data_IF_023567658537
#
_entry.id   IF_023567658537
#
_cell.length_a   1.000
_cell.length_b   1.000
_cell.length_c   1.000
_cell.angle_alpha   90.00
_cell.angle_beta   90.00
_cell.angle_gamma   90.00
#
_symmetry.space_group_name_H-M   'P 1'
#
loop_
_entity.id
_entity.type
_entity.pdbx_description
1 polymer ?
#
# COMPACT_ATOMS: atom_id res chain seq x y z
N UNK A 1 2.08 28.47 -13.21
CA UNK A 1 1.82 27.21 -12.52
C UNK A 1 3.43 26.70 -12.02
N UNK A 2 4.11 26.92 -11.07
CA UNK A 2 4.93 26.34 -10.83
C UNK A 2 5.14 24.75 -11.33
N UNK A 3 5.44 24.31 -12.25
CA UNK A 3 5.60 22.77 -12.29
C UNK A 3 6.54 21.93 -11.85
N UNK A 4 6.79 22.41 -10.07
CA UNK A 4 6.94 21.21 -9.59
C UNK A 4 6.88 19.57 -9.26
N UNK A 5 7.45 18.91 -10.63
CA UNK A 5 7.43 17.42 -10.49
C UNK A 5 7.87 17.11 -8.75
N UNK A 6 6.79 15.96 -8.98
CA UNK A 6 6.46 15.33 -7.55
C UNK A 6 7.78 14.54 -6.79
N UNK A 7 8.76 14.78 -5.99
CA UNK A 7 9.87 14.07 -5.98
C UNK A 7 9.83 13.11 -4.89
N UNK A 8 10.01 11.57 -5.79
CA UNK A 8 9.83 10.46 -5.17
C UNK A 8 11.39 10.05 -4.34
N UNK A 9 11.50 9.85 -3.11
CA UNK A 9 12.64 9.01 -3.02
C UNK A 9 12.68 7.42 -3.01
N UNK A 10 13.46 6.94 -3.20
CA UNK A 10 13.69 5.53 -3.17
C UNK A 10 14.94 4.99 -2.61
N UNK A 11 14.56 3.86 -1.80
CA UNK A 11 15.82 2.90 -1.62
C UNK A 11 16.40 1.89 -2.05
N UNK A 12 17.42 1.63 -2.01
CA UNK A 12 18.30 0.88 -3.23
C UNK A 12 17.56 -0.67 -2.82
N UNK A 13 17.33 -1.38 -1.30
CA UNK A 13 17.11 -2.54 -0.83
C UNK A 13 18.52 -2.90 -0.65
N UNK A 14 18.26 -4.03 -0.62
CA UNK A 14 19.82 -4.89 -0.73
C UNK A 14 20.76 -4.66 -1.87
N UNK A 15 21.46 -4.42 -1.43
CA UNK A 15 22.72 -4.14 -2.49
C UNK A 15 22.91 -5.13 -3.71
N UNK A 16 23.35 -6.50 -2.82
CA UNK A 16 23.41 -7.62 -3.54
C UNK A 16 21.56 -8.66 -3.93
N UNK A 17 20.62 -7.86 -4.23
CA UNK A 17 20.03 -8.38 -4.68
C UNK A 17 19.49 -7.72 -6.01
N UNK A 18 18.05 -7.46 -6.49
CA UNK A 18 17.74 -7.34 -7.79
C UNK A 18 16.97 -6.16 -7.50
N UNK A 19 17.47 -5.29 -6.31
CA UNK A 19 16.92 -3.74 -5.97
C UNK A 19 17.57 -2.99 -6.90
N UNK A 20 18.87 -2.58 -6.98
CA UNK A 20 19.88 -1.90 -7.90
C UNK A 20 19.13 -2.27 -9.73
N UNK A 21 18.93 -3.01 -9.98
CA UNK A 21 19.34 -3.82 -11.02
C UNK A 21 17.31 -3.68 -11.68
N UNK A 22 16.46 -3.49 -10.59
CA UNK A 22 14.86 -3.33 -11.23
C UNK A 22 14.85 -1.64 -11.39
N UNK A 23 15.35 -1.06 -10.05
CA UNK A 23 15.55 0.45 -10.52
C UNK A 23 16.10 0.84 -11.56
N UNK A 24 17.13 0.68 -12.25
CA UNK A 24 17.97 1.05 -13.43
C UNK A 24 16.93 0.90 -14.48
N UNK A 25 16.48 -0.36 -14.65
CA UNK A 25 15.42 -0.56 -15.67
C UNK A 25 14.25 -0.23 -15.48
N UNK A 26 13.65 0.18 -14.44
CA UNK A 26 12.21 1.22 -14.60
C UNK A 26 12.71 2.61 -14.91
N UNK A 27 14.28 3.65 -15.06
CA UNK A 27 14.08 4.43 -15.23
C UNK A 27 15.02 4.47 -16.51
N UNK A 28 15.16 3.59 -17.30
CA UNK A 28 15.92 3.67 -18.50
C UNK A 28 14.89 3.95 -19.29
N UNK A 29 13.64 3.79 -19.10
CA UNK A 29 12.91 5.17 -19.65
C UNK A 29 12.62 5.82 -19.77
N UNK A 30 13.04 6.68 -20.53
CA UNK A 30 12.74 8.33 -19.97
C UNK A 30 11.50 8.98 -20.20
N UNK A 31 10.42 8.32 -20.24
CA UNK A 31 8.83 8.82 -20.04
C UNK A 31 9.09 8.79 -18.65
N UNK A 32 9.96 7.53 -17.77
CA UNK A 32 9.56 8.03 -15.95
C UNK A 32 9.79 9.24 -15.50
N UNK A 33 10.77 9.85 -16.56
CA UNK A 33 11.30 11.15 -15.82
C UNK A 33 10.30 12.11 -15.96
N UNK A 34 9.15 12.24 -17.09
CA UNK A 34 8.23 12.82 -16.75
C UNK A 34 7.60 12.38 -16.08
N UNK A 35 7.14 11.71 -15.61
CA UNK A 35 6.41 11.35 -14.26
C UNK A 35 6.27 11.67 -13.05
N UNK A 36 7.54 11.48 -12.52
CA UNK A 36 8.40 12.23 -11.48
C UNK A 36 9.77 11.98 -11.49
N UNK A 37 10.52 13.07 -10.25
CA UNK A 37 11.58 13.63 -10.22
C UNK A 37 12.50 12.25 -8.80
N UNK A 38 13.06 11.52 -9.57
CA UNK A 38 13.38 9.87 -8.91
C UNK A 38 14.69 10.79 -8.14
N UNK A 39 14.91 10.21 -6.56
CA UNK A 39 15.98 10.46 -6.05
C UNK A 39 16.48 9.06 -5.19
N UNK A 40 17.74 8.38 -5.57
CA UNK A 40 17.71 7.28 -5.09
C UNK A 40 19.00 7.27 -3.91
N UNK A 41 18.60 6.41 -2.63
CA UNK A 41 19.22 6.79 -1.59
C UNK A 41 20.32 5.81 -1.59
N UNK A 42 21.54 6.08 -1.94
CA UNK A 42 22.19 5.05 -2.34
C UNK A 42 24.02 5.16 -2.64
N UNK A 43 24.45 4.56 -3.52
CA UNK A 43 26.01 5.43 -4.02
C UNK A 43 26.24 5.24 -5.90
N UNK A 44 26.16 6.43 -6.04
CA UNK A 44 26.50 6.48 -7.59
C UNK A 44 27.44 5.24 -8.27
N UNK A 45 28.18 4.73 -7.31
CA UNK A 45 29.43 3.52 -7.73
C UNK A 45 28.58 2.31 -7.51
N UNK A 46 27.38 1.96 -6.66
CA UNK A 46 26.78 1.08 -6.76
C UNK A 46 25.92 1.20 -8.52
N UNK A 47 25.46 2.03 -8.65
CA UNK A 47 24.65 2.21 -9.71
C UNK A 47 25.36 2.24 -11.13
N UNK A 48 26.82 2.77 -10.80
CA UNK A 48 27.74 2.55 -12.16
C UNK A 48 27.73 0.98 -12.51
N UNK A 49 27.89 0.37 -10.91
CA UNK A 49 28.32 -1.12 -11.21
C UNK A 49 27.26 -1.93 -11.96
N UNK A 50 26.09 -1.92 -11.70
CA UNK A 50 25.06 -2.42 -11.97
C UNK A 50 24.58 -1.63 -13.89
N UNK A 51 24.35 -0.68 -13.66
CA UNK A 51 24.78 -0.40 -15.23
C UNK A 51 25.54 -1.14 -16.08
N UNK A 52 26.77 -1.20 -15.86
CA UNK A 52 27.64 -1.79 -16.31
C UNK A 52 26.99 -3.19 -16.86
N UNK A 53 26.69 -3.93 -15.44
CA UNK A 53 26.45 -5.07 -15.22
C UNK A 53 25.11 -5.74 -15.99
N UNK A 54 24.59 -5.19 -16.22
CA UNK A 54 22.98 -5.69 -17.39
C UNK A 54 23.24 -4.45 -18.14
N UNK A 55 24.31 -3.66 -18.82
CA UNK A 55 25.06 -3.28 -19.94
C UNK A 55 23.61 -1.97 -20.20
N UNK A 56 23.19 -1.32 -19.44
CA UNK A 56 22.27 0.14 -19.23
C UNK A 56 23.17 1.15 -19.78
N UNK A 57 22.72 2.23 -20.38
CA UNK A 57 23.15 3.42 -20.81
C UNK A 57 22.57 4.64 -20.29
N UNK A 58 21.43 3.79 -19.22
CA UNK A 58 20.83 5.35 -18.43
C UNK A 58 21.62 6.14 -17.61
N UNK A 59 21.66 7.57 -18.60
CA UNK A 59 22.13 8.78 -17.23
C UNK A 59 21.30 9.14 -15.93
N UNK A 60 22.25 9.47 -15.09
CA UNK A 60 22.12 9.86 -13.36
C UNK A 60 23.22 10.86 -13.57
N UNK A 61 22.67 11.89 -12.54
CA UNK A 61 23.44 12.74 -11.49
C UNK A 61 23.45 11.81 -10.07
N UNK A 62 24.65 11.86 -10.14
CA UNK A 62 25.18 11.99 -8.59
C UNK A 62 25.29 13.21 -7.45
N UNK A 63 24.42 13.42 -6.54
CA UNK A 63 24.04 14.25 -5.46
C UNK A 63 25.26 13.81 -4.44
N UNK A 64 25.21 15.37 -3.54
CA UNK A 64 25.58 14.80 -1.97
C UNK A 64 24.91 15.32 -0.72
N UNK A 65 23.86 16.10 -1.53
CA UNK A 65 22.59 16.47 -0.42
C UNK A 65 21.54 17.44 -1.35
N UNK A 66 20.24 16.91 -0.55
CA UNK A 66 19.33 16.92 -1.57
C UNK A 66 18.80 18.30 -2.02
N UNK A 67 19.52 19.18 -1.72
CA UNK A 67 19.44 20.85 -2.53
C UNK A 67 19.60 21.16 -4.30
N UNK A 68 20.59 19.92 -4.19
CA UNK A 68 21.01 19.72 -5.40
C UNK A 68 20.40 18.93 -6.51
N UNK A 69 18.68 18.47 -6.35
CA UNK A 69 18.49 17.90 -6.82
C UNK A 69 17.94 18.40 -7.95
N UNK A 70 18.33 17.50 -9.21
CA UNK A 70 17.79 18.12 -10.67
C UNK A 70 16.57 17.68 -10.96
N UNK A 71 15.09 18.40 -11.20
CA UNK A 71 13.85 17.98 -12.04
C UNK A 71 14.16 17.30 -13.00
N UNK A 72 13.51 16.13 -13.26
CA UNK A 72 13.81 15.24 -14.67
C UNK A 72 14.76 14.57 -14.58
N UNK A 73 15.49 14.70 -13.95
CA UNK A 73 16.85 13.81 -13.55
C UNK A 73 16.73 12.60 -12.79
N UNK A 74 17.53 11.50 -12.99
CA UNK A 74 17.32 10.59 -11.93
C UNK A 74 18.78 10.96 -11.53
N UNK A 75 18.65 11.06 -9.89
CA UNK A 75 19.28 11.38 -8.96
C UNK A 75 19.62 10.76 -8.01
N UNK A 76 21.03 10.02 -8.14
CA UNK A 76 22.00 9.71 -6.75
C UNK A 76 22.28 10.45 -5.59
N UNK A 77 21.56 10.12 -4.64
CA UNK A 77 22.05 10.83 -3.00
C UNK A 77 22.73 9.65 -2.56
N UNK A 78 24.32 10.18 -3.21
CA UNK A 78 25.40 9.44 -2.35
C UNK A 78 25.70 9.80 -0.55
N UNK A 79 24.84 8.57 0.25
CA UNK A 79 25.12 8.36 1.68
C UNK A 79 26.03 7.70 1.91
N UNK A 80 27.13 7.02 1.24
CA UNK A 80 28.03 5.92 1.34
C UNK A 80 29.02 6.53 0.34
N UNK A 81 30.47 6.69 1.00
CA UNK A 81 31.63 6.45 -0.47
C UNK A 81 32.38 5.64 -0.61
N UNK A 82 32.33 4.62 0.17
CA UNK A 82 32.97 3.27 -0.23
C UNK A 82 31.96 2.18 -0.29
N UNK A 83 32.00 1.78 -1.66
CA UNK A 83 30.97 0.57 -1.79
C UNK A 83 31.93 -0.35 -1.54
N UNK A 84 31.76 -1.17 -0.42
CA UNK A 84 32.18 -2.77 0.07
C UNK A 84 31.86 -3.39 -1.57
N UNK A 85 32.67 -4.45 -1.47
CA UNK A 85 32.61 -5.54 -2.23
C UNK A 85 31.01 -6.36 -3.01
N UNK A 86 30.48 -5.55 -4.20
CA UNK A 86 30.06 -5.83 -4.19
C UNK A 86 29.15 -7.13 -5.31
N UNK A 87 28.73 -8.45 -4.28
CA UNK A 87 28.57 -9.83 -4.74
C UNK A 87 27.03 -10.32 -4.86
N UNK A 88 26.68 -9.93 -6.52
CA UNK A 88 25.34 -10.04 -6.54
C UNK A 88 24.53 -11.61 -6.07
N UNK A 89 23.44 -12.39 -5.80
CA UNK A 89 23.32 -13.36 -5.21
C UNK A 89 23.47 -13.85 -4.14
N UNK A 90 23.96 -12.89 -3.62
CA UNK A 90 24.74 -13.35 -2.24
C UNK A 90 23.91 -12.59 -0.80
N UNK A 91 23.60 -13.19 0.11
CA UNK A 91 23.15 -12.74 1.42
C UNK A 91 25.04 -12.40 1.99
N UNK A 92 24.70 -10.96 2.17
CA UNK A 92 25.65 -10.57 3.47
C UNK A 92 25.38 -9.61 4.34
N UNK A 93 25.93 -9.75 5.58
CA UNK A 93 25.99 -8.35 6.67
C UNK A 93 25.59 -7.17 6.00
N UNK A 94 26.62 -6.97 5.47
CA UNK A 94 27.11 -5.66 4.58
C UNK A 94 26.46 -4.86 3.31
N UNK A 95 25.52 -5.97 2.90
CA UNK A 95 24.53 -6.30 2.13
C UNK A 95 23.58 -5.97 2.92
N UNK A 96 23.32 -6.22 4.21
CA UNK A 96 21.53 -5.58 5.11
C UNK A 96 21.97 -4.02 5.76
N UNK A 97 23.37 -4.30 6.59
CA UNK A 97 23.98 -3.06 6.65
C UNK A 97 23.56 -1.67 5.40
N UNK A 98 23.79 -1.60 4.21
CA UNK A 98 23.58 -0.69 3.48
C UNK A 98 22.23 -0.53 3.35
N UNK A 99 21.34 -1.75 2.94
CA UNK A 99 19.52 -1.74 2.93
C UNK A 99 19.38 -0.79 3.62
N UNK A 100 19.92 -0.75 5.12
CA UNK A 100 18.94 -0.24 6.09
C UNK A 100 19.55 1.31 6.18
N UNK A 101 20.76 1.77 6.19
CA UNK A 101 21.31 2.97 6.05
C UNK A 101 20.69 3.21 4.43
N UNK A 102 20.76 3.11 3.17
CA UNK A 102 19.34 3.52 2.48
C UNK A 102 17.91 3.85 2.86
N UNK A 103 17.81 2.89 3.63
CA UNK A 103 15.78 2.96 4.63
C UNK A 103 16.06 3.99 4.82
N UNK A 104 16.89 3.92 6.08
CA UNK A 104 16.63 5.16 7.14
C UNK A 104 17.44 6.43 6.26
N UNK A 105 18.27 6.77 5.75
CA UNK A 105 18.44 8.36 5.05
C UNK A 105 16.86 8.46 4.14
N UNK A 106 16.40 7.40 3.39
CA UNK A 106 15.48 7.59 2.59
C UNK A 106 13.95 7.92 3.77
N UNK A 107 13.64 7.60 4.92
CA UNK A 107 12.74 8.00 5.77
C UNK A 107 12.92 9.07 6.38
N UNK A 108 13.98 9.66 6.72
CA UNK A 108 14.63 10.66 7.61
C UNK A 108 14.10 11.47 6.77
N UNK A 109 14.54 11.65 5.02
CA UNK A 109 14.12 13.06 4.14
C UNK A 109 12.50 12.85 3.95
N UNK A 110 11.80 11.56 4.20
CA UNK A 110 10.34 11.63 3.92
C UNK A 110 9.98 12.39 4.88
N UNK A 111 10.55 12.38 6.01
CA UNK A 111 9.81 12.50 7.18
C UNK A 111 9.99 14.12 7.63
N UNK A 112 11.05 14.72 7.19
CA UNK A 112 11.49 16.01 6.81
C UNK A 112 11.04 16.86 6.09
N UNK A 113 10.51 16.28 4.89
CA UNK A 113 9.87 16.97 3.73
C UNK A 113 10.63 17.04 2.48
N UNK A 114 11.49 17.37 2.39
CA UNK A 114 11.48 17.22 0.76
C UNK A 114 11.53 16.15 0.05
N UNK A 115 10.88 15.13 0.36
CA UNK A 115 10.23 14.11 -0.26
C UNK A 115 8.42 14.27 -0.30
N UNK A 116 8.05 13.53 -1.66
CA UNK A 116 6.50 13.60 -1.41
C UNK A 116 6.30 12.08 -1.32
N UNK A 117 6.62 10.98 -1.66
CA UNK A 117 6.43 9.75 -1.19
C UNK A 117 7.81 9.10 -1.34
N UNK A 118 7.58 7.55 -1.08
CA UNK A 118 9.07 6.71 -1.03
C UNK A 118 8.36 6.12 -1.71
N UNK A 119 9.57 5.06 -2.35
CA UNK A 119 9.32 3.83 -2.91
C UNK A 119 10.67 2.92 -2.23
N UNK A 120 10.44 1.70 -1.55
CA UNK A 120 11.47 1.29 -0.98
C UNK A 120 11.59 -0.32 -1.80
N UNK A 121 13.05 -0.82 -2.68
CA UNK A 121 13.46 -2.02 -3.16
C UNK A 121 13.55 -2.84 -1.85
N UNK A 122 13.14 -4.14 -2.62
CA UNK A 122 13.54 -5.24 -1.36
C UNK A 122 14.67 -5.50 -0.83
N UNK A 123 14.39 -5.86 0.73
CA UNK A 123 15.16 -5.87 1.79
C UNK A 123 15.37 -7.76 2.09
N UNK A 124 15.76 -8.25 2.20
CA UNK A 124 16.15 -9.24 3.10
C UNK A 124 15.91 -9.08 4.62
N UNK A 125 14.88 -9.53 4.82
CA UNK A 125 14.99 -9.60 6.29
C UNK A 125 15.01 -10.20 7.21
N UNK A 126 16.47 -11.03 7.03
CA UNK A 126 17.65 -11.70 8.30
C UNK A 126 18.70 -10.94 8.29
N UNK A 127 19.21 -10.68 6.97
CA UNK A 127 20.63 -9.81 7.17
C UNK A 127 20.28 -7.87 7.77
N UNK A 128 19.53 -7.70 7.11
CA UNK A 128 18.70 -6.59 7.53
C UNK A 128 18.99 -6.21 9.22
N UNK A 129 18.82 -7.62 9.61
CA UNK A 129 18.60 -6.69 11.68
C UNK A 129 19.99 -6.47 11.85
N UNK A 130 19.88 -5.92 13.18
CA UNK A 130 21.12 -5.27 13.51
C UNK A 130 20.67 -3.72 14.28
N UNK A 131 21.46 -3.28 15.02
CA UNK A 131 21.62 -1.91 15.56
C UNK A 131 21.21 -0.80 14.78
N UNK A 132 19.39 -0.59 15.26
CA UNK A 132 18.63 0.52 14.98
C UNK A 132 17.93 0.27 13.68
N UNK A 133 18.24 -1.39 13.56
CA UNK A 133 16.99 -2.13 12.36
C UNK A 133 16.23 -3.51 13.22
N UNK A 134 15.25 -3.70 14.32
CA UNK A 134 14.98 -4.73 14.77
C UNK A 134 13.23 -4.35 14.71
N UNK A 135 12.91 -4.99 13.05
CA UNK A 135 11.40 -4.72 13.40
C UNK A 135 11.59 -6.35 12.11
N UNK A 136 10.38 -6.65 12.20
CA UNK A 136 9.76 -7.54 10.77
C UNK A 136 10.05 -7.42 9.56
N UNK A 137 9.75 -6.34 9.56
CA UNK A 137 10.05 -5.22 8.26
C UNK A 137 9.73 -4.01 7.74
N UNK A 138 9.74 -3.54 6.62
CA UNK A 138 9.47 -1.84 6.74
C UNK A 138 8.59 -1.27 6.88
N UNK A 139 6.90 -2.06 7.12
CA UNK A 139 6.00 -1.20 7.73
C UNK A 139 5.99 -0.99 8.97
N UNK A 140 6.37 -1.66 9.82
CA UNK A 140 6.70 -1.78 11.48
C UNK A 140 7.91 -0.79 11.53
N UNK A 141 8.69 -0.71 10.73
CA UNK A 141 9.79 0.54 10.93
C UNK A 141 9.45 1.27 10.57
N UNK A 142 8.77 1.75 9.10
CA UNK A 142 8.04 3.05 9.07
C UNK A 142 6.68 3.27 9.94
N UNK A 143 6.30 2.54 10.33
CA UNK A 143 5.51 3.02 11.77
C UNK A 143 5.90 3.62 12.40
N UNK A 144 6.94 2.81 13.05
CA UNK A 144 7.55 3.27 14.50
C UNK A 144 8.47 4.76 13.73
N UNK A 145 8.93 5.46 13.07
CA UNK A 145 9.10 6.26 12.65
C UNK A 145 8.60 7.40 12.34
N UNK A 146 7.52 7.07 11.77
CA UNK A 146 6.52 8.42 11.13
C UNK A 146 5.40 8.09 11.61
N UNK A 147 4.94 7.34 12.36
CA UNK A 147 3.85 7.04 13.27
C UNK A 147 2.34 6.48 12.39
N UNK A 148 1.80 5.98 13.02
CA UNK A 148 0.09 5.74 12.11
C UNK A 148 0.10 4.25 12.69
N UNK A 149 -1.16 4.04 12.49
CA UNK A 149 -1.27 2.47 12.26
C UNK A 149 -1.57 1.79 10.97
N UNK A 150 -0.48 0.97 10.18
CA UNK A 150 -0.29 0.85 9.46
C UNK A 150 -1.31 -0.37 9.37
N UNK A 151 -1.86 -0.35 7.38
CA UNK A 151 -2.40 -1.61 6.84
C UNK A 151 -1.52 -1.87 5.72
N UNK A 152 -1.20 -3.17 5.87
CA UNK A 152 -0.72 -3.52 4.09
C UNK A 152 -1.99 -3.89 3.23
N UNK A 153 -1.73 -3.20 2.30
CA UNK A 153 -2.45 -2.97 1.29
C UNK A 153 -1.80 -3.38 0.10
N UNK A 154 -2.35 -4.86 -0.29
CA UNK A 154 -1.78 -4.96 -2.11
C UNK A 154 -2.88 -4.32 -2.90
N UNK A 155 -2.09 -3.72 -3.78
CA UNK A 155 -2.92 -2.61 -4.87
C UNK A 155 -2.51 -2.98 -6.59
N UNK A 156 -3.47 -3.41 -6.89
CA UNK A 156 -3.21 -3.29 -9.04
C UNK A 156 -4.54 -2.34 -9.09
N UNK A 157 -3.99 -2.58 -10.47
CA UNK A 157 -5.67 -2.07 -11.50
C UNK A 157 -6.81 -2.50 -10.84
N UNK A 158 -6.81 -4.10 -11.57
CA UNK A 158 -8.17 -4.42 -11.06
C UNK A 158 -8.16 -5.33 -9.60
N UNK A 159 -7.71 -5.23 -8.29
CA UNK A 159 -7.93 -5.53 -7.41
C UNK A 159 -6.91 -5.07 -6.04
N UNK A 160 -7.69 -4.62 -5.25
CA UNK A 160 -7.13 -4.37 -3.68
C UNK A 160 -7.43 -5.19 -3.28
N UNK A 161 -6.53 -5.93 -1.81
CA UNK A 161 -6.45 -6.42 -1.27
C UNK A 161 -6.30 -6.24 0.34
N UNK A 162 -6.72 -5.87 1.39
CA UNK A 162 -6.25 -6.23 2.65
C UNK A 162 -6.03 -7.42 3.56
N UNK A 163 -4.89 -7.43 4.53
CA UNK A 163 -5.27 -8.50 5.56
C UNK A 163 -5.61 -8.35 6.88
N UNK A 164 -6.72 -8.77 7.39
CA UNK A 164 -6.82 -9.17 8.80
C UNK A 164 -5.42 -8.97 10.07
N UNK A 165 -4.73 -10.74 9.46
CA UNK A 165 -3.89 -11.05 10.02
C UNK A 165 -2.49 -10.92 8.98
N UNK A 166 -1.64 -10.71 9.84
CA UNK A 166 -0.34 -10.75 8.76
C UNK A 166 0.25 -11.92 8.79
N UNK A 167 1.88 -11.86 9.21
CA UNK A 167 2.88 -12.56 9.73
C UNK A 167 2.74 -13.28 11.07
N UNK A 168 1.49 -14.20 11.17
CA UNK A 168 1.37 -14.85 12.46
C UNK A 168 1.29 -16.27 11.83
N UNK A 169 1.38 -17.24 12.64
CA UNK A 169 1.22 -18.66 12.43
C UNK A 169 -0.54 -18.89 11.93
N UNK A 170 -0.54 -19.81 11.44
CA UNK A 170 -1.91 -20.14 10.62
C UNK A 170 -3.02 -20.78 12.00
N UNK A 171 -2.35 -21.39 13.26
CA UNK A 171 -3.13 -21.79 14.36
C UNK A 171 -3.31 -20.70 15.54
N UNK A 172 -2.87 -19.45 14.71
CA UNK A 172 -2.70 -18.49 15.49
C UNK A 172 -4.40 -17.21 14.99
N UNK A 173 -4.53 -17.38 13.95
CA UNK A 173 -5.52 -16.59 13.25
C UNK A 173 -6.55 -16.87 13.65
N UNK A 174 -7.36 -17.81 14.25
CA UNK A 174 -8.83 -18.12 14.52
C UNK A 174 -8.83 -17.30 16.08
N UNK A 175 -8.09 -17.37 16.54
CA UNK A 175 -8.15 -16.68 17.54
C UNK A 175 -7.56 -15.18 17.51
N UNK A 176 -7.13 -14.73 16.57
CA UNK A 176 -6.70 -13.42 16.71
C UNK A 176 -8.12 -12.61 15.43
N UNK A 177 -9.00 -13.38 14.83
CA UNK A 177 -9.86 -12.58 14.39
C UNK A 177 -10.89 -11.99 15.19
N UNK A 178 -11.20 -10.55 15.25
CA UNK A 178 -12.38 -10.37 16.72
C UNK A 178 -13.36 -9.23 15.75
N UNK A 179 -14.54 -9.21 16.44
CA UNK A 179 -15.23 -8.17 15.65
C UNK A 179 -14.40 -6.54 15.33
N UNK A 180 -13.49 -6.03 16.42
CA UNK A 180 -12.76 -5.40 16.82
C UNK A 180 -11.70 -4.87 15.66
N UNK A 181 -11.02 -5.98 15.62
CA UNK A 181 -9.97 -6.26 14.42
C UNK A 181 -10.21 -6.40 13.05
N UNK A 182 -11.84 -6.38 12.64
CA UNK A 182 -12.69 -6.91 11.59
C UNK A 182 -13.16 -5.11 11.15
N UNK A 183 -13.35 -4.58 12.13
CA UNK A 183 -14.15 -3.31 12.75
C UNK A 183 -12.78 -1.81 12.34
N UNK A 184 -12.01 -2.11 12.66
CA UNK A 184 -10.90 -1.37 12.61
C UNK A 184 -9.90 -1.66 11.13
N UNK A 185 -9.98 -2.35 10.85
CA UNK A 185 -9.12 -2.96 9.27
C UNK A 185 -10.57 -2.25 8.16
N UNK A 186 -11.81 -2.43 8.54
CA UNK A 186 -12.80 -2.00 7.58
C UNK A 186 -12.47 -0.31 7.59
N UNK A 187 -12.15 0.19 8.66
CA UNK A 187 -12.17 1.36 8.61
C UNK A 187 -11.22 2.17 8.07
N UNK A 188 -10.13 1.57 8.31
CA UNK A 188 -8.55 1.96 7.72
C UNK A 188 -8.85 1.66 6.60
N UNK A 189 -9.17 0.58 6.12
CA UNK A 189 -9.77 0.34 3.89
C UNK A 189 -10.58 1.86 3.62
N UNK A 190 -11.45 1.98 4.54
CA UNK A 190 -12.34 2.77 3.92
C UNK A 190 -11.82 4.24 4.21
N UNK A 191 -10.70 4.71 4.77
CA UNK A 191 -10.34 5.87 5.15
C UNK A 191 -9.24 5.99 4.24
N UNK A 192 -8.20 4.72 3.30
CA UNK A 192 -7.30 4.87 2.53
C UNK A 192 -8.42 4.89 0.67
N UNK A 193 -8.86 4.03 0.76
CA UNK A 193 -10.30 3.96 -0.05
C UNK A 193 -10.52 5.46 -0.92
N UNK A 194 -11.05 6.52 -0.01
CA UNK A 194 -11.51 7.55 0.19
C UNK A 194 -10.29 8.60 0.06
N UNK A 195 -8.97 8.69 0.55
CA UNK A 195 -8.17 9.25 0.65
C UNK A 195 -6.87 8.79 -0.21
N UNK A 196 -6.65 7.97 -0.60
CA UNK A 196 -5.54 7.58 -1.37
C UNK A 196 -5.89 7.46 -2.78
N UNK A 197 -7.11 6.65 -3.11
CA UNK A 197 -8.17 6.23 -4.41
C UNK A 197 -9.06 7.21 -4.62
N UNK A 198 -9.37 8.13 -4.33
CA UNK A 198 -10.29 8.72 -4.48
C UNK A 198 -11.70 8.20 -5.01
N UNK A 199 -11.94 7.13 -4.06
CA UNK A 199 -13.49 6.14 -3.96
C UNK A 199 -14.44 7.16 -2.85
N UNK A 200 -15.32 7.51 -3.44
CA UNK A 200 -16.20 8.32 -2.69
C UNK A 200 -17.07 7.38 -1.55
N UNK A 201 -17.51 6.26 -2.08
CA UNK A 201 -18.37 5.48 -1.39
C UNK A 201 -17.98 4.02 -1.54
N UNK A 202 -16.57 3.48 -0.77
CA UNK A 202 -16.23 2.36 -0.99
C UNK A 202 -17.01 1.12 -0.78
N UNK A 203 -16.84 0.33 -1.75
CA UNK A 203 -17.92 -1.70 -1.47
C UNK A 203 -16.65 -2.42 -1.16
N UNK A 204 -16.33 -2.68 0.35
CA UNK A 204 -15.92 -3.38 0.72
C UNK A 204 -16.54 -5.17 1.16
N UNK A 205 -15.60 -6.35 0.07
CA UNK A 205 -16.11 -7.36 0.56
C UNK A 205 -15.35 -7.92 1.91
N UNK A 206 -15.71 -8.91 2.78
CA UNK A 206 -14.96 -9.54 3.76
C UNK A 206 -15.23 -10.78 3.39
N UNK A 207 -13.70 -11.54 3.25
CA UNK A 207 -14.31 -13.08 3.15
C UNK A 207 -14.16 -13.78 4.29
N UNK A 208 -14.97 -14.81 4.52
CA UNK A 208 -14.67 -15.83 5.28
C UNK A 208 -13.79 -16.53 5.97
N UNK A 209 -13.73 -16.77 6.69
CA UNK A 209 -12.23 -17.78 7.55
C UNK A 209 -12.08 -18.79 7.45
N UNK A 210 -13.67 -19.67 7.67
CA UNK A 210 -13.40 -21.11 7.29
C UNK A 210 -14.25 -21.28 5.73
N UNK A 211 -13.74 -22.50 5.50
CA UNK A 211 -14.73 -22.96 4.00
C UNK A 211 -15.48 -23.10 4.42
N UNK A 212 -16.57 -22.20 3.30
CA UNK A 212 -17.74 -22.20 2.92
C UNK A 212 -18.22 -21.22 4.12
N UNK A 213 -17.83 -20.70 4.34
CA UNK A 213 -18.19 -19.78 5.72
C UNK A 213 -18.48 -20.57 7.27
N UNK A 214 -17.85 -21.78 7.35
CA UNK A 214 -18.26 -22.25 8.03
C UNK A 214 -19.62 -23.30 8.36
N UNK A 215 -20.34 -23.64 7.14
CA UNK A 215 -21.33 -24.01 6.69
C UNK A 215 -22.37 -24.34 8.04
N UNK A 216 -23.01 -23.42 8.56
CA UNK A 216 -23.75 -22.82 9.62
C UNK A 216 -23.65 -23.31 10.96
N UNK A 217 -22.17 -23.31 10.78
CA UNK A 217 -21.50 -23.72 12.00
C UNK A 217 -21.15 -25.84 11.83
N UNK A 218 -21.13 -26.30 10.94
CA UNK A 218 -21.18 -27.79 10.60
C UNK A 218 -19.26 -27.55 10.42
N UNK A 219 -18.56 -26.85 9.77
CA UNK A 219 -17.18 -26.96 9.63
C UNK A 219 -16.61 -26.00 10.64
N UNK A 220 -17.01 -24.81 10.95
CA UNK A 220 -16.42 -23.88 12.01
C UNK A 220 -17.74 -23.00 11.97
N UNK A 221 -17.76 -22.05 13.57
CA UNK A 221 -18.08 -21.18 13.87
C UNK A 221 -17.97 -19.52 13.57
N UNK A 222 -16.51 -19.39 13.40
CA UNK A 222 -16.06 -17.89 13.70
C UNK A 222 -16.63 -17.16 12.39
N UNK A 223 -17.00 -17.75 11.39
CA UNK A 223 -18.04 -16.32 10.34
C UNK A 223 -19.39 -16.32 10.76
N UNK A 224 -20.03 -17.29 11.54
CA UNK A 224 -21.19 -17.04 12.00
C UNK A 224 -21.36 -16.50 13.29
N UNK A 225 -20.45 -16.16 14.54
CA UNK A 225 -20.34 -15.75 15.83
C UNK A 225 -19.57 -14.46 15.59
N UNK A 226 -18.58 -14.36 14.77
CA UNK A 226 -17.37 -13.13 14.84
C UNK A 226 -17.55 -12.93 13.83
N UNK A 227 -17.13 -13.14 12.41
CA UNK A 227 -17.20 -12.36 11.02
C UNK A 227 -18.71 -11.82 10.50
N UNK A 228 -19.64 -12.24 11.09
CA UNK A 228 -21.32 -11.96 10.01
C UNK A 228 -21.39 -10.70 10.93
N UNK A 229 -21.47 -10.57 12.60
CA UNK A 229 -22.10 -9.26 13.33
C UNK A 229 -21.44 -8.44 12.65
N UNK A 230 -19.79 -8.78 12.88
CA UNK A 230 -19.35 -7.43 12.55
C UNK A 230 -19.55 -6.86 11.07
N UNK A 231 -19.46 -7.37 10.30
CA UNK A 231 -19.99 -6.87 9.05
C UNK A 231 -21.39 -6.46 8.66
N UNK A 232 -22.70 -6.55 9.86
CA UNK A 232 -24.06 -6.75 9.55
C UNK A 232 -23.91 -5.33 10.34
N UNK A 233 -23.00 -5.57 11.65
CA UNK A 233 -23.51 -3.94 12.37
C UNK A 233 -22.25 -2.78 11.62
N UNK A 234 -21.17 -3.07 11.32
CA UNK A 234 -21.09 -1.64 10.06
C UNK A 234 -21.76 -1.14 8.60
N UNK A 235 -22.46 -2.57 8.54
CA UNK A 235 -23.71 -1.90 7.27
C UNK A 235 -24.58 -1.35 7.70
N UNK A 236 -25.23 -1.64 9.18
CA UNK A 236 -26.32 -0.90 9.95
C UNK A 236 -25.48 0.50 10.17
N UNK A 237 -24.11 1.11 10.69
CA UNK A 237 -24.05 2.28 10.12
C UNK A 237 -23.91 2.66 9.34
N UNK A 238 -24.24 2.41 7.99
CA UNK A 238 -24.06 2.73 6.50
C UNK A 238 -22.76 2.74 6.49
N UNK A 239 -21.61 2.01 6.34
CA UNK A 239 -20.66 1.40 5.92
C UNK A 239 -20.97 0.76 4.65
N UNK A 240 -20.73 0.46 3.59
CA UNK A 240 -20.95 -0.38 1.84
C UNK A 240 -20.01 -1.61 2.49
N UNK A 241 -19.99 -2.73 3.41
CA UNK A 241 -19.24 -3.94 3.51
C UNK A 241 -20.29 -4.63 3.90
N UNK A 242 -19.54 -5.68 2.95
CA UNK A 242 -20.24 -7.34 2.53
C UNK A 242 -19.90 -8.26 2.51
N UNK A 243 -20.31 -9.24 3.02
CA UNK A 243 -19.72 -10.54 3.54
C UNK A 243 -20.51 -11.38 4.58
N UNK A 244 -19.58 -12.48 5.09
CA UNK A 244 -18.78 -12.91 4.65
C UNK A 244 -18.74 -13.58 3.28
N UNK A 245 -17.49 -13.81 2.16
CA UNK A 245 -18.12 -14.65 1.49
C UNK A 245 -17.22 -15.94 0.66
N UNK A 246 -17.26 -17.23 1.01
CA UNK A 246 -16.55 -17.76 0.94
C UNK A 246 -15.36 -17.85 -0.48
N UNK A 247 -13.79 -17.94 0.18
CA UNK A 247 -12.94 -16.63 -0.56
C UNK A 247 -12.43 -17.45 -2.25
N UNK A 248 -12.96 -19.24 -1.74
CA UNK A 248 -12.89 -19.92 -3.32
C UNK A 248 -13.93 -19.91 -4.25
N UNK A 249 -14.86 -19.24 -3.89
CA UNK A 249 -16.15 -19.26 -4.79
C UNK A 249 -16.33 -17.46 -4.85
N UNK A 250 -15.74 -16.55 -4.43
CA UNK A 250 -16.01 -15.36 -4.67
C UNK A 250 -14.49 -14.92 -5.52
N UNK A 251 -13.53 -15.24 -5.37
CA UNK A 251 -12.15 -15.56 -6.46
C UNK A 251 -12.87 -16.03 -7.57
N UNK A 252 -13.37 -17.10 -7.57
CA UNK A 252 -13.04 -18.12 -8.53
C UNK A 252 -14.25 -17.96 -9.22
N UNK A 253 -15.21 -16.97 -9.37
CA UNK A 253 -16.66 -16.69 -9.99
C UNK A 253 -16.15 -14.75 -10.30
N UNK A 254 -15.21 -14.72 -10.19
CA UNK A 254 -14.55 -12.91 -10.63
C UNK A 254 -15.85 -12.34 -9.40
N UNK A 255 -16.10 -12.21 -8.21
CA UNK A 255 -17.14 -11.38 -8.04
C UNK A 255 -16.04 -10.34 -7.33
N UNK A 256 -15.33 -10.46 -7.22
CA UNK A 256 -14.16 -9.32 -6.58
C UNK A 256 -14.03 -7.96 -7.43
N UNK A 257 -14.41 -8.03 -9.07
CA UNK A 257 -14.67 -7.18 -9.63
C UNK A 257 -16.13 -6.22 -9.56
N UNK A 258 -16.56 -6.41 -8.81
CA UNK A 258 -18.08 -5.87 -7.75
C UNK A 258 -17.23 -5.11 -6.73
N UNK A 259 -16.69 -5.18 -6.14
CA UNK A 259 -15.91 -4.42 -4.57
C UNK A 259 -14.42 -3.39 -5.34
N UNK A 260 -14.72 -2.21 -4.10
CA UNK A 260 -13.82 -1.56 -4.99
C UNK A 260 -12.10 -2.34 -3.72
N UNK A 261 -12.28 -3.55 -2.90
CA UNK A 261 -11.62 -3.50 -1.83
C UNK A 261 -12.09 -4.80 -1.50
N UNK A 262 -10.68 -5.93 -1.17
CA UNK A 262 -11.19 -7.01 -0.11
C UNK A 262 -10.42 -7.21 0.74
N UNK A 263 -11.29 -7.32 2.05
CA UNK A 263 -10.36 -7.50 3.42
C UNK A 263 -10.63 -9.47 3.36
N UNK A 264 -9.52 -9.76 3.35
CA UNK A 264 -8.61 -11.09 3.58
C UNK A 264 -8.42 -11.58 5.34
N UNK A 265 -8.98 -12.77 5.99
CA UNK A 265 -9.12 -13.23 7.18
C UNK A 265 -7.39 -13.35 7.15
N UNK A 266 -6.48 -13.96 6.61
CA UNK A 266 -5.40 -14.27 6.66
C UNK A 266 -4.92 -14.17 5.51
N UNK A 267 -3.20 -13.94 5.87
CA UNK A 267 -2.17 -13.25 4.64
C UNK A 267 -1.95 -14.44 3.43
N UNK A 268 -2.25 -15.63 3.30
CA UNK A 268 -2.24 -16.50 1.74
C UNK A 268 -3.36 -16.44 1.58
N UNK A 269 -4.78 -16.61 1.88
CA UNK A 269 -6.04 -16.03 1.39
C UNK A 269 -6.31 -15.06 0.82
N UNK A 270 -5.52 -14.16 1.15
CA UNK A 270 -5.75 -12.73 0.40
C UNK A 270 -4.51 -12.45 -0.51
N UNK A 271 -3.24 -13.24 -0.60
CA UNK A 271 -2.48 -12.94 -1.18
C UNK A 271 -1.80 -13.67 -2.44
N UNK A 272 -2.36 -15.34 -2.50
CA UNK A 272 -2.40 -16.09 -3.47
C UNK A 272 -3.26 -15.98 -4.50
N UNK A 273 -4.65 -15.25 -4.59
CA UNK A 273 -5.25 -15.04 -5.40
C UNK A 273 -4.49 -13.48 -5.77
N UNK A 274 -4.09 -12.72 -5.44
CA UNK A 274 -3.60 -11.43 -5.51
C UNK A 274 -2.31 -11.64 -6.90
N UNK A 275 -1.61 -12.38 -6.10
CA UNK A 275 -0.19 -12.84 -7.10
C UNK A 275 -0.48 -13.59 -8.37
N UNK A 276 -1.43 -14.20 -8.39
CA UNK A 276 -2.16 -15.15 -9.34
C UNK A 276 -2.44 -13.94 -10.36
N UNK A 277 -3.32 -12.75 -9.86
CA UNK A 277 -3.89 -11.87 -10.59
C UNK A 277 -3.39 -11.23 -10.99
N UNK A 278 -2.51 -10.63 -10.37
CA UNK A 278 -1.80 -9.24 -10.14
C UNK A 278 0.02 -9.54 -10.45
N UNK A 279 0.73 -10.97 -10.85
CA UNK A 279 1.86 -11.29 -10.44
C UNK A 279 2.86 -9.82 -10.64
N UNK A 280 2.81 -8.84 -12.25
CA UNK A 280 3.77 -8.12 -12.79
C UNK A 280 3.28 -6.61 -12.39
N UNK A 281 2.14 -6.00 -11.84
CA UNK A 281 1.84 -4.77 -11.74
C UNK A 281 1.46 -4.78 -9.79
N UNK A 282 1.39 -6.02 -9.33
CA UNK A 282 1.11 -5.82 -8.00
C UNK A 282 2.04 -5.00 -7.24
N UNK A 283 1.63 -3.71 -6.44
CA UNK A 283 2.21 -3.07 -5.65
C UNK A 283 1.61 -3.38 -3.85
N UNK A 284 2.94 -3.12 -2.93
CA UNK A 284 2.30 -3.07 -1.90
C UNK A 284 2.62 -1.84 -1.36
N UNK A 285 1.33 -1.58 -0.73
CA UNK A 285 1.27 -0.02 0.09
C UNK A 285 1.15 -0.06 1.30
N UNK A 286 1.81 0.85 1.73
CA UNK A 286 1.43 1.04 3.42
C UNK A 286 0.78 1.71 3.18
N UNK A 287 -0.94 1.66 3.73
CA UNK A 287 -1.70 2.54 4.12
C UNK A 287 -1.96 3.30 5.16
N UNK A 288 -2.98 4.20 5.66
CA UNK A 288 -3.00 4.78 6.73
C UNK A 288 -1.68 5.28 7.55
N UNK A 289 -0.30 5.64 6.60
CA UNK A 289 0.82 6.58 7.25
C UNK A 289 0.67 7.62 6.93
N UNK A 290 0.94 8.70 7.97
CA UNK A 290 1.03 9.88 7.26
C UNK A 290 1.97 10.28 6.53
N UNK A 291 2.82 9.75 6.01
CA UNK A 291 3.41 9.67 4.34
C UNK A 291 3.32 8.37 3.73
N UNK A 292 3.55 8.73 2.37
CA UNK A 292 2.92 7.85 1.31
C UNK A 292 4.42 6.76 1.17
N UNK A 293 4.76 5.27 1.11
CA UNK A 293 4.95 4.25 0.86
C UNK A 293 4.54 3.53 -0.22
N UNK A 294 5.47 2.66 -1.20
CA UNK A 294 4.83 1.89 -1.57
C UNK A 294 6.19 1.15 -2.13
N UNK A 295 6.10 -0.12 -2.51
CA UNK A 295 7.05 -1.15 -3.18
C UNK A 295 6.34 -1.99 -3.96
N UNK A 296 7.78 -2.43 -5.00
CA UNK A 296 7.48 -3.96 -5.50
C UNK A 296 6.49 -5.17 -4.50
N UNK A 297 6.30 -6.02 -4.83
CA UNK A 297 5.52 -7.27 -4.51
C UNK A 297 6.55 -7.96 -4.52
N UNK A 298 7.40 -8.28 -4.81
CA UNK A 298 8.53 -9.22 -4.63
C UNK A 298 9.64 -8.71 -3.76
N UNK A 299 10.45 -10.12 -3.81
CA UNK A 299 11.56 -10.30 -2.52
C UNK A 299 13.15 -9.94 -3.62
N UNK A 300 13.97 -10.17 -2.89
CA UNK A 300 15.24 -9.86 -3.06
C UNK A 300 15.94 -10.43 -4.39
N UNK A 301 15.22 -12.06 -4.59
CA UNK A 301 15.59 -12.73 -6.11
C UNK A 301 16.84 -12.76 -6.10
N UNK A 302 17.66 -13.37 -5.22
CA UNK A 302 19.24 -13.46 -5.34
C UNK A 302 19.71 -14.17 -6.03
N UNK A 303 18.92 -15.15 -6.70
CA UNK A 303 19.04 -16.19 -7.70
C UNK A 303 19.14 -15.74 -9.26
N UNK A 304 18.74 -14.33 -9.28
CA UNK A 304 18.18 -13.50 -10.93
C UNK A 304 19.38 -12.34 -10.66
N UNK A 305 19.97 -11.96 -9.39
CA UNK A 305 20.13 -10.62 -9.10
C UNK A 305 21.72 -10.49 -10.20
N UNK A 306 21.64 -9.18 -10.68
CA UNK A 306 22.80 -8.91 -11.62
C UNK A 306 23.07 -9.81 -13.00
N UNK A 307 21.76 -10.41 -13.27
CA UNK A 307 21.75 -11.44 -14.58
C UNK A 307 21.14 -10.64 -15.77
N UNK A 308 20.55 -8.98 -15.29
CA UNK A 308 19.76 -8.43 -16.29
C UNK A 308 18.30 -8.78 -16.33
N UNK A 309 18.15 -10.19 -15.84
CA UNK A 309 16.60 -11.00 -16.01
C UNK A 309 15.46 -10.01 -15.03
N UNK A 310 16.15 -9.18 -14.17
CA UNK A 310 14.51 -8.81 -12.98
C UNK A 310 13.69 -7.62 -14.23
N UNK A 311 12.34 -8.59 -13.77
CA UNK A 311 11.55 -7.73 -14.30
C UNK A 311 11.05 -6.30 -13.60
N UNK A 312 11.19 -5.28 -14.29
CA UNK A 312 10.79 -3.93 -13.38
C UNK A 312 9.70 -3.43 -12.87
N UNK A 313 8.58 -4.40 -13.88
CA UNK A 313 7.39 -4.14 -13.91
C UNK A 313 6.61 -3.57 -12.40
N UNK A 314 6.66 -4.57 -11.60
CA UNK A 314 5.70 -4.27 -10.18
C UNK A 314 6.54 -2.52 -9.31
N UNK A 315 8.00 -2.81 -9.50
CA UNK A 315 8.86 -1.19 -9.22
C UNK A 315 8.30 -0.37 -9.87
N UNK A 316 8.09 -0.21 -11.41
CA UNK A 316 7.59 0.57 -12.26
C UNK A 316 5.77 1.38 -11.81
N UNK A 317 5.15 0.06 -11.42
CA UNK A 317 3.66 0.05 -11.12
C UNK A 317 3.79 1.33 -8.99
N UNK A 318 4.99 0.35 -8.45
CA UNK A 318 4.92 1.10 -7.43
C UNK A 318 5.62 2.62 -7.21
N UNK A 319 6.12 3.01 -8.54
CA UNK A 319 6.48 4.47 -8.88
C UNK A 319 5.22 5.10 -8.98
N UNK A 320 4.63 4.38 -10.19
CA UNK A 320 2.94 4.90 -10.65
C UNK A 320 2.27 5.79 -9.36
N UNK A 321 2.25 3.76 -8.11
CA UNK A 321 0.98 4.63 -7.29
C UNK A 321 1.21 5.34 -6.18
N UNK A 322 2.98 5.18 -6.19
CA UNK A 322 3.43 6.55 -5.73
C UNK A 322 2.82 7.93 -5.84
N UNK A 323 2.96 8.48 -6.57
CA UNK A 323 3.07 9.50 -7.78
C UNK A 323 1.15 9.88 -7.33
N UNK A 324 0.23 8.76 -8.01
CA UNK A 324 -1.03 8.75 -7.82
C UNK A 324 -2.05 9.16 -6.44
N UNK A 325 -1.26 8.20 -5.65
CA UNK A 325 -1.64 8.05 -4.41
C UNK A 325 -1.13 10.20 -3.74
N UNK A 326 -0.80 10.35 -4.23
CA UNK A 326 0.63 11.90 -3.91
C UNK A 326 -0.68 12.72 -4.51
N UNK A 327 -0.62 12.71 -5.74
CA UNK A 327 -1.92 13.55 -6.60
C UNK A 327 -3.51 13.29 -5.65
N UNK A 328 -4.14 12.44 -5.36
CA UNK A 328 -5.29 12.15 -5.01
C UNK A 328 -5.16 12.56 -3.38
N UNK A 329 -4.52 12.52 -2.66
CA UNK A 329 -3.95 13.07 -1.32
C UNK A 329 -4.00 14.35 -1.43
N UNK A 330 -3.45 14.66 -2.06
CA UNK A 330 -3.58 16.60 -2.30
C UNK A 330 -4.60 17.26 -2.72
N UNK A 331 -5.19 16.36 -3.92
CA UNK A 331 -6.84 16.71 -4.31
C UNK A 331 -7.70 16.60 -3.06
N UNK A 332 -7.80 15.55 -2.51
CA UNK A 332 -8.73 14.99 -1.09
C UNK A 332 -8.48 16.47 0.01
N UNK A 333 -7.19 16.49 0.10
CA UNK A 333 -6.97 18.12 1.48
C UNK A 333 -7.27 18.94 1.06
N UNK A 334 -7.55 19.14 -0.73
CA UNK A 334 -7.68 20.34 -1.17
C UNK A 334 -9.30 20.90 -1.34
N UNK A 335 -10.15 19.73 -1.45
CA UNK A 335 -11.49 19.54 -1.45
C UNK A 335 -12.14 19.51 -0.11
N UNK A 336 -11.69 19.09 1.10
CA UNK A 336 -11.85 19.07 2.64
C UNK A 336 -11.55 19.90 3.10
N UNK A 337 -10.21 21.09 2.67
CA UNK A 337 -10.26 22.45 3.72
C UNK A 337 -11.41 23.19 3.92
N UNK A 338 -11.97 23.31 3.00
CA UNK A 338 -13.05 24.09 2.99
C UNK A 338 -14.46 23.37 2.45
N UNK A 339 -15.06 22.92 3.33
CA UNK A 339 -16.42 21.97 2.66
C UNK A 339 -17.53 22.75 3.22
N UNK A 340 -18.67 22.61 1.79
CA UNK A 340 -19.99 23.08 2.15
C UNK A 340 -20.90 23.11 2.85
N UNK A 341 -21.00 23.52 3.97
CA UNK A 341 -22.07 23.61 5.53
C UNK A 341 -23.18 22.60 4.36
N UNK A 342 -23.77 21.42 4.87
CA UNK A 342 -24.88 21.09 4.44
C UNK A 342 -25.80 21.40 5.70
N UNK A 343 -26.63 22.34 5.40
CA UNK A 343 -28.16 22.84 6.27
C UNK A 343 -28.75 21.43 6.73
N UNK A 344 -28.61 21.07 7.88
CA UNK A 344 -29.53 20.44 8.80
C UNK A 344 -30.51 20.29 8.45
N UNK A 345 -31.05 19.26 7.63
CA UNK A 345 -32.53 19.32 7.46
C UNK A 345 -33.56 20.09 7.97
N UNK A 346 -34.00 20.44 7.50
CA UNK A 346 -35.02 21.72 8.63
C UNK A 346 -35.46 20.61 8.98
N UNK A 347 -36.23 20.58 10.27
CA UNK A 347 -37.07 19.68 11.17
C UNK A 347 -38.60 19.64 10.13
N UNK A 348 -39.08 18.90 10.52
CA UNK A 348 -39.97 18.08 10.35
C UNK A 348 -41.38 19.38 10.23
N UNK A 349 -41.93 19.66 8.85
CA UNK A 349 -43.17 20.19 8.51
C UNK A 349 -44.40 19.65 9.69
N UNK A 350 -44.94 19.99 10.78
CA UNK A 350 -46.13 19.26 11.17
C UNK A 350 -46.98 19.61 10.34
N UNK A 351 -47.24 18.89 9.65
CA UNK A 351 -48.75 19.11 8.99
C UNK A 351 -49.86 19.07 10.44
N UNK A 352 -49.98 20.40 11.04
CA UNK A 352 -50.90 20.32 11.56
C UNK A 352 -52.53 19.96 10.69
N UNK A 353 -53.20 18.68 10.94
CA UNK A 353 -54.23 18.42 10.52
C UNK A 353 -54.90 19.30 10.70
N UNK A 354 -54.90 20.27 9.58
CA UNK A 354 -56.79 20.87 9.62
C UNK A 354 -57.91 19.71 9.20
N UNK A 355 -58.60 19.97 10.85
CA UNK A 355 -60.35 19.01 11.04
C UNK A 355 -61.03 19.59 9.76
N UNK A 356 -61.49 19.20 8.88
CA UNK A 356 -62.38 19.34 8.14
C UNK A 356 -63.57 19.08 8.93
N UNK A 357 -64.55 20.38 8.92
CA UNK A 357 -65.79 20.55 9.72
C UNK A 357 -67.24 20.07 9.03
N UNK A 358 -66.96 19.31 8.16
CA UNK A 358 -68.21 18.82 7.28
C UNK A 358 -68.78 17.62 7.36
N UNK A 359 -68.54 16.79 8.04
CA UNK A 359 -68.27 15.28 7.96
C UNK A 359 -69.54 14.81 9.22
N UNK A 360 -70.28 16.13 9.64
CA UNK A 360 -71.24 15.81 11.42
C UNK A 360 -72.39 16.19 10.38
N UNK A 361 -73.14 15.51 9.18
CA UNK A 361 -74.58 15.45 8.78
C UNK A 361 -74.54 14.72 8.01
N UNK A 362 -74.72 13.17 8.31
CA UNK A 362 -75.91 12.03 7.47
C UNK A 362 -75.79 10.62 8.00
N UNK A 363 -76.78 11.16 9.39
CA UNK A 363 -76.70 9.71 9.87
C UNK A 363 -78.16 10.46 9.94
N UNK A 364 -79.44 10.06 9.25
CA UNK A 364 -80.73 9.96 9.41
C UNK A 364 -81.55 8.90 8.48
#
# INVERSE_FOLDING_TARGET
MINNKIIIGISTGDVNGVGPEVIIKTFDNPAMLEVCTPVVFGSSKLISYYKKTIGSELPFVGIDNLSQVITGKLNILNIWNDVPAITPGKETEEGGRLAFSSLSAAVKALSEGPLDALVTAPINKKNIQGPGFDFPGHTEYLASVLGGEPLMFLVSEDLKIAVATGHISISEVAGAITPQLIEQKIKQMEQSLVKDFSVAKPRIAVLGLDPHNGDEGVIGTTDRDVIAPAVDKLFSQGHYVFGPYSADGFFGSGAYKSFDATLAMYHDQGLIPFKTIAFNDGVNFTACLPRIRTSPDHGTAYDIAGTGKADESSMRAAVFAAVDIFKRRMEHIRLTKNPLRTQAPKGNIHHQGEEDPDMAQMED
#
